data_IF_317236411997
#
_entry.id   IF_317236411997
#
_cell.length_a   1.000
_cell.length_b   1.000
_cell.length_c   1.000
_cell.angle_alpha   90.00
_cell.angle_beta   90.00
_cell.angle_gamma   90.00
#
_symmetry.space_group_name_H-M   'P 1'
#
loop_
_entity.id
_entity.type
_entity.pdbx_description
1 polymer ?
#
# COMPACT_ATOMS: atom_id res chain seq x y z
N UNK A 1 -12.19 9.26 -1.90
CA UNK A 1 -11.63 8.22 -1.80
C UNK A 1 -11.11 7.54 -3.07
N UNK A 2 -12.15 7.64 -3.78
CA UNK A 2 -11.74 6.37 -5.28
C UNK A 2 -10.33 6.97 -5.67
N UNK A 3 -10.23 8.36 -6.45
CA UNK A 3 -9.25 8.99 -7.17
C UNK A 3 -7.92 8.63 -6.15
N UNK A 4 -7.46 8.94 -5.13
CA UNK A 4 -6.69 8.32 -4.22
C UNK A 4 -6.62 6.58 -4.12
N UNK A 5 -7.43 6.08 -4.27
CA UNK A 5 -7.78 4.44 -4.05
C UNK A 5 -6.58 4.24 -5.54
N UNK A 6 -7.46 4.76 -6.87
CA UNK A 6 -6.56 4.53 -8.71
C UNK A 6 -5.41 4.92 -8.18
N UNK A 7 -5.13 6.04 -8.13
CA UNK A 7 -3.70 6.86 -7.91
C UNK A 7 -2.54 5.68 -7.43
N UNK A 8 -3.21 5.07 -6.69
CA UNK A 8 -2.10 4.18 -5.34
C UNK A 8 -1.91 2.79 -6.39
N UNK A 9 -3.32 2.23 -6.25
CA UNK A 9 -3.51 0.93 -7.65
C UNK A 9 -2.30 1.22 -8.59
N UNK A 10 -2.06 1.82 -9.22
CA UNK A 10 -1.54 2.45 -10.44
C UNK A 10 -0.43 2.27 -9.86
N UNK A 11 0.33 3.06 -8.72
CA UNK A 11 1.69 2.58 -8.45
C UNK A 11 2.11 1.31 -7.93
N UNK A 12 1.06 0.50 -7.69
CA UNK A 12 1.62 -0.97 -7.46
C UNK A 12 1.37 -1.51 -8.63
N UNK A 13 0.47 -1.37 -9.37
CA UNK A 13 0.71 -2.58 -10.54
C UNK A 13 2.36 -2.36 -11.51
N UNK A 14 2.57 -0.90 -11.05
CA UNK A 14 3.90 -0.38 -11.82
C UNK A 14 4.89 -0.83 -11.14
N UNK A 15 4.98 -1.11 -9.79
CA UNK A 15 6.39 -1.29 -9.15
C UNK A 15 6.13 -2.88 -8.61
N UNK A 16 5.24 -3.27 -8.61
CA UNK A 16 5.20 -4.63 -7.44
C UNK A 16 5.27 -5.51 -9.37
N UNK A 17 6.57 -6.11 -8.99
CA UNK A 17 6.54 -7.62 -9.71
C UNK A 17 5.74 -8.50 -10.25
N UNK A 18 5.20 -8.52 -11.52
CA UNK A 18 4.15 -9.54 -11.76
C UNK A 18 3.45 -11.23 -11.00
N UNK A 19 4.56 -11.58 -11.36
CA UNK A 19 4.83 -12.88 -9.83
C UNK A 19 4.25 -12.90 -7.94
N UNK A 20 4.65 -11.71 -7.73
CA UNK A 20 3.92 -11.57 -6.83
C UNK A 20 2.52 -10.88 -6.71
N UNK A 21 1.43 -11.67 -5.59
CA UNK A 21 0.06 -11.57 -5.74
C UNK A 21 -0.06 -10.77 -4.72
N UNK A 22 -0.54 -9.77 -4.66
CA UNK A 22 -1.63 -9.17 -3.63
C UNK A 22 -2.78 -8.64 -3.85
N UNK A 23 -3.56 -8.26 -2.64
CA UNK A 23 -4.75 -7.48 -2.93
C UNK A 23 -4.84 -6.42 -1.87
N UNK A 24 -5.25 -5.03 -3.02
CA UNK A 24 -4.76 -3.77 -2.65
C UNK A 24 -6.57 -3.32 -2.50
N UNK A 25 -7.27 -3.20 -1.35
CA UNK A 25 -8.80 -2.53 -1.54
C UNK A 25 -9.12 -1.23 -0.43
N UNK A 26 -9.88 -0.76 -0.43
CA UNK A 26 -10.42 0.48 0.54
C UNK A 26 -10.81 -0.23 1.77
N UNK A 27 -10.62 0.73 2.46
CA UNK A 27 -10.87 -0.39 4.03
C UNK A 27 -12.05 0.93 4.88
N UNK A 28 -11.60 2.40 5.16
CA UNK A 28 -12.68 3.04 5.18
C UNK A 28 -11.67 4.66 5.35
N UNK A 29 -12.46 5.35 4.93
CA UNK A 29 -12.31 7.13 5.07
C UNK A 29 -12.47 7.30 6.11
N UNK A 30 -11.91 8.35 6.88
CA UNK A 30 -11.96 9.56 8.05
C UNK A 30 -12.06 10.77 7.21
N UNK A 31 -12.47 11.57 8.36
CA UNK A 31 -11.94 13.04 7.96
C UNK A 31 -10.67 13.70 8.07
N UNK A 32 -9.79 12.81 8.18
CA UNK A 32 -8.31 13.05 8.18
C UNK A 32 -7.83 12.27 7.25
N UNK A 33 -8.04 10.91 6.88
CA UNK A 33 -7.45 9.73 6.25
C UNK A 33 -7.87 9.24 5.06
N UNK A 34 -7.49 8.74 4.27
CA UNK A 34 -7.64 7.59 3.22
C UNK A 34 -7.07 6.58 3.58
N UNK A 35 -8.01 5.06 3.86
CA UNK A 35 -7.12 3.89 4.63
C UNK A 35 -7.43 3.15 3.74
N UNK A 36 -6.37 2.59 3.32
CA UNK A 36 -6.54 1.24 2.42
C UNK A 36 -5.32 0.35 3.10
N UNK A 37 -6.59 -1.03 2.51
CA UNK A 37 -5.14 -2.48 3.37
C UNK A 37 -4.50 -3.19 1.38
N UNK A 38 -3.46 -3.88 2.22
CA UNK A 38 -2.45 -4.29 1.29
C UNK A 38 -2.13 -5.54 1.93
N UNK A 39 -3.09 -6.85 1.31
CA UNK A 39 -2.86 -7.94 1.85
C UNK A 39 -1.84 -8.57 0.72
N UNK A 40 -1.18 -9.84 1.04
CA UNK A 40 0.34 -10.37 0.53
C UNK A 40 -0.14 -11.60 1.00
N UNK A 41 1.01 -12.38 0.24
CA UNK A 41 1.29 -13.99 0.73
C UNK A 41 2.49 -13.73 1.60
N UNK A 42 2.99 -14.71 2.51
CA UNK A 42 3.80 -14.73 3.77
C UNK A 42 5.26 -14.52 2.69
N UNK A 43 5.38 -15.42 2.07
CA UNK A 43 6.75 -15.61 1.08
C UNK A 43 7.17 -14.27 0.85
N UNK A 44 6.20 -12.99 0.02
CA UNK A 44 6.51 -11.54 -0.41
C UNK A 44 6.74 -10.99 0.58
N UNK A 45 6.10 -10.77 2.04
CA UNK A 45 7.01 -10.40 3.09
C UNK A 45 8.23 -9.58 2.74
N UNK A 46 9.23 -10.09 2.67
CA UNK A 46 10.35 -9.16 2.53
C UNK A 46 10.49 -8.37 1.42
N UNK A 47 9.61 -8.44 0.34
CA UNK A 47 9.76 -7.69 -0.88
C UNK A 47 8.77 -6.62 -0.06
N UNK A 48 7.65 -6.82 0.69
CA UNK A 48 7.10 -5.08 0.72
C UNK A 48 7.40 -4.71 2.30
N UNK A 49 8.38 -5.28 3.52
CA UNK A 49 8.39 -5.15 4.44
C UNK A 49 10.43 -5.35 4.69
N UNK A 50 11.14 -4.92 4.25
CA UNK A 50 12.31 -5.39 4.17
C UNK A 50 13.09 -4.51 5.71
N UNK A 51 14.04 -4.82 6.67
CA UNK A 51 13.87 -4.16 7.68
C UNK A 51 15.73 -3.40 7.23
N UNK A 52 16.26 -3.80 5.80
CA UNK A 52 17.45 -3.09 5.62
C UNK A 52 17.43 -2.64 4.37
N UNK A 53 16.07 -2.17 3.66
CA UNK A 53 16.05 -1.02 2.61
C UNK A 53 14.52 -0.57 2.88
N UNK A 54 14.66 0.92 2.29
CA UNK A 54 13.53 1.45 2.50
C UNK A 54 12.14 0.32 2.59
N UNK A 55 11.24 0.37 3.23
CA UNK A 55 10.07 -0.58 3.55
C UNK A 55 9.44 0.08 2.21
N UNK A 56 9.02 -0.52 1.08
CA UNK A 56 8.69 -0.75 0.14
C UNK A 56 7.28 0.28 -0.21
N UNK A 57 6.34 -0.22 1.28
CA UNK A 57 5.11 0.49 1.76
C UNK A 57 5.41 1.76 2.38
N UNK A 58 6.31 2.10 3.10
CA UNK A 58 6.96 2.86 3.73
C UNK A 58 7.12 4.20 2.38
N UNK A 59 7.73 3.47 1.67
CA UNK A 59 7.96 4.71 0.36
C UNK A 59 6.79 5.40 -0.35
N UNK A 60 5.73 4.45 -0.23
CA UNK A 60 4.54 4.71 -1.43
C UNK A 60 4.06 5.66 -0.30
N UNK A 61 3.83 5.57 0.95
CA UNK A 61 3.22 6.34 2.19
C UNK A 61 3.83 7.38 1.98
N UNK A 62 4.91 7.72 2.07
CA UNK A 62 6.07 8.86 2.31
C UNK A 62 5.87 9.92 0.84
N UNK A 63 5.69 9.25 -0.11
CA UNK A 63 5.28 9.92 -1.65
C UNK A 63 4.22 10.22 -1.49
N UNK A 64 2.97 9.65 -0.94
CA UNK A 64 1.85 10.07 -1.14
C UNK A 64 1.33 10.88 -0.37
N UNK A 65 2.23 10.98 0.92
CA UNK A 65 1.78 12.18 2.25
C UNK A 65 3.11 13.44 2.00
N UNK A 66 3.86 13.57 1.02
CA UNK A 66 4.51 14.43 0.60
C UNK A 66 4.10 16.03 0.77
N UNK A 67 4.89 16.40 0.81
CA UNK A 67 4.54 18.32 0.14
C UNK A 67 3.75 18.51 -1.10
N UNK A 68 4.18 18.07 -2.26
CA UNK A 68 4.12 17.67 -3.46
C UNK A 68 2.65 16.61 -4.08
N UNK A 69 2.50 16.32 -3.30
CA UNK A 69 1.25 15.40 -3.07
C UNK A 69 0.02 15.73 -3.54
N UNK A 70 -1.16 15.65 -4.13
CA UNK A 70 -2.68 16.20 -4.85
C UNK A 70 -3.43 15.72 -3.71
N UNK A 71 -3.04 14.85 -2.85
CA UNK A 71 -4.11 14.14 -1.67
C UNK A 71 -4.68 14.89 -0.70
N UNK A 72 -6.13 15.44 -0.67
CA UNK A 72 -6.86 16.17 -0.03
C UNK A 72 -6.83 15.39 1.32
N UNK A 73 -6.31 14.66 1.96
CA UNK A 73 -6.32 13.45 2.96
C UNK A 73 -4.81 12.93 3.14
N UNK A 74 -4.89 12.64 4.43
CA UNK A 74 -3.33 11.93 4.80
C UNK A 74 -3.79 10.30 4.13
N UNK A 75 -2.76 9.53 2.89
CA UNK A 75 -2.70 8.22 2.53
C UNK A 75 -2.27 7.36 3.67
N UNK A 76 -3.10 6.45 4.14
CA UNK A 76 -2.79 5.38 5.42
C UNK A 76 -2.99 4.02 4.53
N UNK A 77 -1.59 3.16 4.48
CA UNK A 77 -1.80 1.84 4.09
C UNK A 77 -1.38 0.40 4.97
N UNK A 78 -2.33 -0.16 5.71
CA UNK A 78 -1.93 -1.35 6.52
C UNK A 78 -1.42 -2.32 5.49
N UNK A 79 -0.79 -2.99 6.23
CA UNK A 79 -0.17 -4.47 5.63
C UNK A 79 -0.51 -5.47 6.14
N UNK A 80 -1.60 -6.48 5.73
CA UNK A 80 -1.69 -7.90 6.33
C UNK A 80 -1.17 -8.89 5.32
N UNK A 81 -0.38 -10.28 6.20
CA UNK A 81 0.04 -11.14 5.55
C UNK A 81 -1.25 -12.07 5.68
N UNK A 82 -1.17 -12.52 4.42
CA UNK A 82 -2.34 -14.00 4.30
C UNK A 82 -2.14 -15.42 4.86
N UNK A 83 -2.20 -15.13 6.54
CA UNK A 83 -1.43 -16.92 6.63
C UNK A 83 -2.62 -17.87 6.28
N UNK A 84 -1.73 -18.82 5.22
CA UNK A 84 -2.03 -19.97 4.79
C UNK A 84 -2.25 -21.17 6.01
N UNK A 85 -3.60 -21.35 6.75
CA UNK A 85 -3.61 -22.23 7.57
C UNK A 85 -3.37 -23.65 6.53
N UNK A 86 -2.59 -24.15 6.59
CA UNK A 86 -2.30 -25.37 5.94
C UNK A 86 -3.12 -26.94 6.90
#
# INVERSE_FOLDING_TARGET
MQEAFKAIDWLFKDIVPKDIKYVFKEKYETDQSYEFILVIEEKDLLFFKNKKSENLIKSIIDIANSSNSNFSKKIVIDLEVLETYA
#
